data_IF_902943948277
#
_entry.id   IF_902943948277
#
_cell.length_a   1.000
_cell.length_b   1.000
_cell.length_c   1.000
_cell.angle_alpha   90.00
_cell.angle_beta   90.00
_cell.angle_gamma   90.00
#
_symmetry.space_group_name_H-M   'P 1'
#
loop_
_entity.id
_entity.type
_entity.pdbx_description
1 polymer ?
#
# COMPACT_ATOMS: atom_id res chain seq x y z
N UNK A 1 -10.68 -6.63 9.26
CA UNK A 1 -9.47 -6.37 10.26
C UNK A 1 -8.87 -7.58 10.53
N UNK A 2 -8.01 -7.56 11.54
CA UNK A 2 -7.20 -8.54 12.34
C UNK A 2 -7.17 -8.12 13.79
N UNK A 3 -7.36 -9.43 14.20
CA UNK A 3 -7.62 -8.89 15.76
C UNK A 3 -6.45 -10.63 16.20
N UNK A 4 -6.09 -10.09 17.65
CA UNK A 4 -5.15 -11.68 18.41
C UNK A 4 -5.84 -12.83 18.86
N UNK A 5 -5.29 -13.84 19.59
CA UNK A 5 -6.13 -14.61 20.02
C UNK A 5 -7.25 -14.26 21.25
N UNK A 6 -6.64 -13.30 22.08
CA UNK A 6 -7.74 -12.33 22.99
C UNK A 6 -8.55 -11.44 22.22
N UNK A 7 -8.90 -11.47 21.18
CA UNK A 7 -10.09 -10.52 20.03
C UNK A 7 -9.42 -9.29 20.07
N UNK A 8 -8.38 -8.41 20.41
CA UNK A 8 -8.10 -7.08 20.19
C UNK A 8 -7.65 -6.94 19.28
N UNK A 9 -8.01 -5.96 18.34
CA UNK A 9 -7.60 -5.30 17.23
C UNK A 9 -6.24 -4.76 17.12
N UNK A 10 -5.56 -5.43 16.84
CA UNK A 10 -4.13 -5.58 15.90
C UNK A 10 -3.90 -4.73 14.96
N UNK A 11 -4.78 -5.25 14.08
CA UNK A 11 -5.01 -3.68 12.24
C UNK A 11 -5.78 -4.17 12.06
N UNK A 12 -6.24 -2.54 11.62
CA UNK A 12 -7.44 -2.38 10.61
C UNK A 12 -6.86 -2.22 9.05
N UNK A 13 -7.46 -3.00 8.07
CA UNK A 13 -6.52 -2.63 6.67
C UNK A 13 -7.89 -1.89 5.95
N UNK A 14 -7.84 -0.93 5.13
CA UNK A 14 -8.53 -0.02 4.42
C UNK A 14 -8.85 -0.89 3.58
N UNK A 15 -8.20 -1.63 2.79
CA UNK A 15 -8.27 -2.26 1.22
C UNK A 15 -7.90 -3.46 1.76
N UNK A 16 -8.64 -4.56 1.31
CA UNK A 16 -8.36 -5.92 1.34
C UNK A 16 -8.67 -6.51 0.04
N UNK A 17 -8.00 -7.13 -0.45
CA UNK A 17 -7.93 -8.21 -1.85
C UNK A 17 -8.53 -9.32 -1.18
N UNK A 18 -9.31 -10.04 -1.77
CA UNK A 18 -10.46 -11.63 -1.19
C UNK A 18 -9.25 -12.87 -1.79
N UNK A 19 -9.58 -13.66 -0.88
CA UNK A 19 -8.53 -15.34 -1.19
C UNK A 19 -9.41 -15.84 -2.10
N UNK A 20 -9.82 -14.82 -3.33
CA UNK A 20 -10.14 -15.66 -4.72
C UNK A 20 -8.50 -16.15 -5.37
N UNK A 21 -8.59 -17.26 -6.29
CA UNK A 21 -7.43 -17.37 -6.88
C UNK A 21 -7.25 -16.49 -8.21
N UNK A 22 -7.67 -15.40 -8.37
CA UNK A 22 -7.18 -14.58 -9.16
C UNK A 22 -6.18 -13.98 -9.20
N UNK A 23 -5.32 -14.04 -10.50
CA UNK A 23 -3.72 -13.94 -10.42
C UNK A 23 -3.67 -12.62 -9.86
N UNK A 24 -3.43 -11.18 -9.26
CA UNK A 24 -3.36 -10.46 -8.88
C UNK A 24 -3.56 -10.39 -7.22
N UNK A 25 -4.24 -10.99 -6.60
CA UNK A 25 -4.48 -11.21 -5.12
C UNK A 25 -3.11 -12.07 -4.58
N UNK A 26 -1.89 -13.07 -4.85
CA UNK A 26 -1.23 -13.64 -4.92
C UNK A 26 -0.25 -12.61 -4.52
N UNK A 27 -0.30 -12.05 -5.81
CA UNK A 27 0.56 -10.58 -5.37
C UNK A 27 1.19 -9.81 -4.37
N UNK A 28 0.34 -9.52 -3.79
CA UNK A 28 -0.34 -8.97 -2.25
C UNK A 28 0.28 -9.91 -1.03
N UNK A 29 1.41 -9.05 -0.53
CA UNK A 29 1.56 -9.70 0.74
C UNK A 29 0.23 -9.01 2.12
N UNK A 30 0.27 -9.67 2.96
CA UNK A 30 -1.00 -9.46 4.18
C UNK A 30 -0.44 -8.16 4.75
N UNK A 31 0.80 -7.80 5.04
CA UNK A 31 1.17 -6.44 5.23
C UNK A 31 1.94 -5.87 4.15
N UNK A 32 1.51 -5.34 3.25
CA UNK A 32 2.25 -4.99 1.92
C UNK A 32 2.61 -3.46 2.41
N UNK A 33 1.71 -2.98 2.68
CA UNK A 33 1.87 -1.26 2.05
C UNK A 33 0.90 -0.58 3.34
N UNK A 34 1.14 0.90 3.87
CA UNK A 34 0.37 1.67 4.54
C UNK A 34 0.78 3.42 3.95
N UNK A 35 0.14 3.71 4.48
CA UNK A 35 -0.80 5.23 3.99
C UNK A 35 -0.28 5.93 5.22
N UNK A 36 0.16 7.23 5.71
CA UNK A 36 0.39 7.64 6.41
C UNK A 36 0.37 9.25 6.45
N UNK A 37 -0.42 9.94 7.12
CA UNK A 37 -0.61 11.76 6.27
C UNK A 37 0.50 12.26 7.15
N UNK A 38 1.55 12.97 6.67
CA UNK A 38 2.44 13.93 6.93
C UNK A 38 1.61 15.36 6.89
N UNK A 39 1.73 15.73 8.33
CA UNK A 39 0.73 16.90 8.80
C UNK A 39 1.94 18.48 7.87
N UNK A 40 3.46 18.04 7.83
CA UNK A 40 4.32 19.45 7.43
C UNK A 40 4.00 19.60 5.83
N UNK A 41 3.96 18.55 4.95
CA UNK A 41 3.39 18.64 3.81
C UNK A 41 2.12 18.40 3.55
N UNK A 42 1.47 18.84 4.40
CA UNK A 42 -0.38 18.57 4.25
C UNK A 42 -0.60 17.21 3.06
N UNK A 43 0.14 16.42 2.92
CA UNK A 43 0.14 14.86 1.97
C UNK A 43 -0.16 13.89 2.37
N UNK A 44 -0.54 12.49 1.64
CA UNK A 44 -0.23 11.39 2.11
C UNK A 44 1.02 10.85 1.60
N UNK A 45 1.37 10.07 2.59
CA UNK A 45 2.70 8.97 2.03
C UNK A 45 2.62 7.54 2.18
N UNK A 46 3.04 6.80 0.86
CA UNK A 46 3.15 5.46 1.07
C UNK A 46 3.96 5.25 1.25
N UNK A 47 4.15 3.62 1.92
CA UNK A 47 5.25 2.85 2.55
C UNK A 47 5.05 1.70 1.94
N UNK A 48 6.39 0.90 1.67
CA UNK A 48 5.97 -0.58 1.56
C UNK A 48 6.84 -1.22 3.22
N UNK A 49 5.51 -2.22 2.84
CA UNK A 49 6.35 -2.77 4.50
C UNK A 49 7.14 -3.97 4.72
N UNK A 50 7.89 -4.11 3.57
CA UNK A 50 8.37 -5.46 3.21
C UNK A 50 7.42 -6.23 2.46
N UNK A 51 6.93 -5.80 1.35
CA UNK A 51 6.04 -6.34 0.61
C UNK A 51 7.10 -7.62 -0.12
N UNK A 52 6.57 -8.35 -1.20
CA UNK A 52 7.33 -9.87 -1.61
C UNK A 52 7.56 -9.24 -2.76
N UNK A 53 6.18 -8.44 -3.65
CA UNK A 53 6.32 -8.44 -4.69
C UNK A 53 6.56 -6.73 -5.38
N UNK A 54 6.60 -5.82 -4.34
CA UNK A 54 6.94 -4.42 -4.23
C UNK A 54 5.94 -3.37 -4.16
N UNK A 55 6.02 -2.68 -4.04
CA UNK A 55 4.69 -0.99 -4.15
C UNK A 55 5.39 -0.49 -5.27
N UNK A 56 4.73 0.06 -5.69
CA UNK A 56 4.98 1.32 -6.97
C UNK A 56 4.32 2.53 -7.02
N UNK A 57 4.45 3.94 -7.53
CA UNK A 57 2.92 4.68 -8.24
C UNK A 57 3.26 4.68 -9.34
N UNK A 58 2.44 5.02 -9.95
CA UNK A 58 2.10 5.59 -11.85
C UNK A 58 1.81 6.36 -11.66
N UNK A 59 2.97 7.47 -11.22
CA UNK A 59 2.44 9.05 -11.95
C UNK A 59 2.16 9.62 -13.35
N UNK A 60 1.38 10.01 -14.20
CA UNK A 60 1.73 10.54 -15.52
C UNK A 60 2.11 9.90 -16.11
N UNK A 61 1.95 8.49 -16.32
CA UNK A 61 2.54 7.17 -16.65
C UNK A 61 4.26 7.28 -16.55
N UNK A 62 4.42 7.59 -15.68
CA UNK A 62 5.96 7.57 -15.06
C UNK A 62 5.98 6.79 -14.06
N UNK A 63 6.61 5.27 -13.54
CA UNK A 63 6.88 5.03 -12.44
C UNK A 63 7.96 5.57 -11.25
N UNK A 64 7.19 5.83 -10.32
CA UNK A 64 7.73 6.38 -8.97
C UNK A 64 8.06 5.03 -7.53
N UNK A 65 9.57 4.59 -7.58
CA UNK A 65 9.62 3.85 -6.79
C UNK A 65 9.30 4.15 -5.19
N UNK A 66 8.39 3.58 -4.51
CA UNK A 66 8.61 3.47 -3.22
C UNK A 66 9.53 2.50 -2.54
N UNK A 67 10.38 2.61 -1.72
CA UNK A 67 11.76 2.13 -1.41
C UNK A 67 10.82 1.27 -0.06
N UNK A 68 11.55 0.07 0.07
CA UNK A 68 11.02 -1.70 0.64
C UNK A 68 11.58 -1.36 2.30
N UNK A 69 10.28 -0.79 2.66
CA UNK A 69 10.90 -0.83 4.00
C UNK A 69 11.72 0.61 4.97
N UNK A 70 12.58 0.47 5.75
CA UNK A 70 12.62 1.88 6.65
C UNK A 70 12.96 3.25 5.15
N UNK A 71 12.28 4.13 5.01
CA UNK A 71 11.91 5.15 4.32
C UNK A 71 11.58 6.38 5.07
N UNK A 72 11.51 7.22 4.29
CA UNK A 72 10.58 8.69 4.83
C UNK A 72 9.20 8.71 4.34
N UNK A 73 8.74 7.40 3.25
CA UNK A 73 7.99 7.45 2.52
C UNK A 73 7.60 8.14 1.20
N UNK A 74 6.96 7.56 0.62
CA UNK A 74 6.74 8.61 -1.25
C UNK A 74 5.46 9.32 -1.26
N UNK A 75 5.84 10.34 -1.12
CA UNK A 75 4.08 11.64 -1.07
C UNK A 75 3.48 10.84 -2.69
N UNK A 76 2.11 10.84 -2.11
CA UNK A 76 1.14 10.41 -3.05
C UNK A 76 0.36 11.77 -3.50
N UNK A 77 -0.34 11.70 -4.79
CA UNK A 77 -1.27 12.93 -5.10
C UNK A 77 -2.04 12.58 -5.89
N UNK A 78 -3.10 13.56 -6.06
CA UNK A 78 -4.58 12.69 -6.86
C UNK A 78 -4.55 12.85 -8.18
N UNK A 79 -4.86 11.47 -8.67
CA UNK A 79 -4.70 11.30 -10.03
C UNK A 79 -3.46 10.04 -9.99
N UNK A 80 -2.99 9.89 -9.06
CA UNK A 80 -1.87 8.41 -9.15
C UNK A 80 -2.73 6.93 -8.90
N UNK A 81 -1.80 6.42 -9.58
CA UNK A 81 -2.05 4.72 -9.56
C UNK A 81 -0.89 4.13 -8.68
N UNK A 82 -1.20 3.96 -7.64
CA UNK A 82 -0.78 2.97 -6.16
C UNK A 82 -0.34 1.57 -6.71
N UNK A 83 0.69 0.63 -7.20
CA UNK A 83 0.52 -0.65 -7.28
C UNK A 83 1.02 -1.36 -6.30
N UNK A 84 0.32 -2.19 -5.94
CA UNK A 84 0.81 -3.61 -4.78
C UNK A 84 0.86 -4.84 -5.59
N UNK A 85 2.43 -5.08 -6.23
CA UNK A 85 2.96 -6.25 -6.71
C UNK A 85 1.99 -6.13 -7.94
N UNK A 86 0.87 -6.67 -8.83
CA UNK A 86 0.03 -6.72 -9.54
C UNK A 86 -0.97 -5.72 -9.48
N UNK A 87 -1.78 -5.34 -8.40
CA UNK A 87 -3.13 -5.06 -8.07
C UNK A 87 -2.70 -3.79 -8.15
N UNK A 88 -3.71 -2.77 -8.89
CA UNK A 88 -3.48 -0.89 -9.10
C UNK A 88 -5.01 -0.37 -8.18
N UNK A 89 -4.54 0.54 -7.43
CA UNK A 89 -5.33 1.49 -6.94
C UNK A 89 -5.25 2.80 -7.11
N UNK A 90 -6.41 3.56 -7.87
CA UNK A 90 -6.40 4.64 -8.61
C UNK A 90 -6.78 5.84 -7.39
N UNK A 91 -6.30 6.63 -7.04
CA UNK A 91 -6.29 7.56 -6.07
C UNK A 91 -7.31 9.02 -6.97
N UNK A 92 -8.45 9.14 -5.94
CA UNK A 92 -9.33 10.18 -6.62
C UNK A 92 -8.87 11.44 -6.52
#
# INVERSE_FOLDING_TARGET
EIRDAEQRLIRRNDIVFEDAATPPNSTVSRLHAHLEFDAEDACYRLYDDRSNYGTSIERSGRAVSVPKGSSKGTPVRPGDEILLGRARIRIL
#
